data_IF_494409443217
#
_entry.id   IF_494409443217
#
_cell.length_a   1.000
_cell.length_b   1.000
_cell.length_c   1.000
_cell.angle_alpha   90.00
_cell.angle_beta   90.00
_cell.angle_gamma   90.00
#
_symmetry.space_group_name_H-M   'P 1'
#
loop_
_entity.id
_entity.type
_entity.pdbx_description
1 polymer ?
#
# COMPACT_ATOMS: atom_id res chain seq x y z
N UNK A 1 3.79 50.78 -8.78
CA UNK A 1 3.75 49.50 -9.50
C UNK A 1 2.40 49.09 -9.90
N UNK A 2 2.17 48.04 -11.32
CA UNK A 2 1.20 48.03 -11.64
C UNK A 2 0.03 46.61 -11.46
N UNK A 3 -1.47 47.00 -11.43
CA UNK A 3 -1.78 45.72 -10.89
C UNK A 3 -1.09 43.99 -11.51
N UNK A 4 -0.82 44.19 -12.41
CA UNK A 4 -0.07 42.91 -13.42
C UNK A 4 1.14 42.47 -12.43
N UNK A 5 1.73 43.67 -11.74
CA UNK A 5 2.44 43.32 -11.21
C UNK A 5 2.96 42.84 -10.08
N UNK A 6 1.39 43.22 -9.17
CA UNK A 6 1.00 43.24 -8.10
C UNK A 6 0.42 41.01 -8.15
N UNK A 7 0.02 40.99 -8.93
CA UNK A 7 -0.49 39.13 -9.31
C UNK A 7 0.89 38.84 -9.65
N UNK A 8 1.76 39.02 -10.45
CA UNK A 8 3.27 38.29 -10.00
C UNK A 8 3.38 37.53 -8.93
N UNK A 9 3.71 38.91 -8.38
CA UNK A 9 4.25 38.74 -6.82
C UNK A 9 3.37 37.71 -5.97
N UNK A 10 1.95 37.81 -5.90
CA UNK A 10 1.17 36.85 -5.46
C UNK A 10 1.80 35.52 -6.05
N UNK A 11 1.53 35.36 -7.34
CA UNK A 11 1.89 34.11 -7.76
C UNK A 11 3.61 33.99 -7.20
N UNK A 12 4.40 33.75 -7.41
CA UNK A 12 5.85 34.12 -7.10
C UNK A 12 5.55 33.81 -5.07
N UNK A 13 4.57 34.49 -4.45
CA UNK A 13 4.56 33.78 -3.20
C UNK A 13 3.73 32.77 -3.10
N UNK A 14 2.76 32.89 -3.75
CA UNK A 14 2.14 31.24 -3.95
C UNK A 14 3.22 29.84 -4.14
N UNK A 15 4.59 30.56 -5.02
CA UNK A 15 5.01 28.93 -5.21
C UNK A 15 5.78 29.07 -3.90
N UNK A 16 6.46 30.13 -3.17
CA UNK A 16 7.10 30.14 -2.34
C UNK A 16 6.97 29.44 -1.03
N UNK A 17 5.27 29.90 -1.02
CA UNK A 17 4.52 29.44 0.72
C UNK A 17 4.09 27.60 0.25
N UNK A 18 3.93 27.49 -1.18
CA UNK A 18 3.84 25.96 -1.18
C UNK A 18 4.76 25.35 -0.97
N UNK A 19 6.20 25.58 -1.13
CA UNK A 19 7.66 24.80 -1.14
C UNK A 19 7.82 24.83 0.38
N UNK A 20 7.74 26.04 0.80
CA UNK A 20 8.01 26.45 2.30
C UNK A 20 7.37 25.17 3.18
N UNK A 21 6.19 25.58 2.84
CA UNK A 21 5.09 24.73 3.86
C UNK A 21 4.63 23.07 3.72
N UNK A 22 5.28 22.61 2.12
CA UNK A 22 5.44 21.30 2.03
C UNK A 22 6.92 20.96 2.67
N UNK A 23 7.94 21.76 3.06
CA UNK A 23 9.28 21.03 3.83
C UNK A 23 8.63 21.28 5.29
N UNK A 24 7.72 22.37 5.75
CA UNK A 24 7.32 22.36 7.10
C UNK A 24 6.48 21.18 7.33
N UNK A 25 5.90 20.72 7.02
CA UNK A 25 4.62 19.94 6.82
C UNK A 25 5.17 18.33 6.57
N UNK A 26 6.55 18.31 6.47
CA UNK A 26 7.13 17.00 6.51
C UNK A 26 7.93 16.71 7.86
N UNK A 27 8.37 18.30 8.17
CA UNK A 27 8.80 18.14 9.68
C UNK A 27 7.71 18.08 10.81
N UNK A 28 6.54 18.74 10.47
CA UNK A 28 5.42 18.37 11.04
C UNK A 28 5.00 16.95 11.24
N UNK A 29 5.21 15.84 10.42
CA UNK A 29 4.95 14.62 9.89
C UNK A 29 5.85 13.46 10.91
N UNK A 30 6.91 14.49 11.23
CA UNK A 30 7.85 13.27 12.29
C UNK A 30 7.54 14.11 14.14
N UNK A 31 7.81 15.51 13.86
CA UNK A 31 7.37 16.46 14.74
C UNK A 31 5.80 16.10 16.16
N UNK A 32 4.86 15.65 14.99
CA UNK A 32 3.80 15.95 15.49
C UNK A 32 3.10 14.06 15.22
N UNK A 33 3.89 13.16 14.89
CA UNK A 33 3.79 12.10 14.46
C UNK A 33 2.37 11.44 13.66
N UNK A 34 2.28 12.02 12.71
CA UNK A 34 1.37 12.05 11.59
C UNK A 34 1.34 10.40 11.25
N UNK A 35 0.39 9.76 11.32
CA UNK A 35 0.34 8.57 10.73
C UNK A 35 0.74 8.47 9.57
N UNK A 36 1.89 7.80 9.42
CA UNK A 36 2.60 7.09 8.13
C UNK A 36 1.71 6.34 6.87
N UNK A 37 1.01 5.43 7.78
CA UNK A 37 0.34 4.35 7.07
C UNK A 37 -0.57 4.74 6.14
N UNK A 38 -1.30 4.31 4.72
CA UNK A 38 -2.14 4.18 4.12
C UNK A 38 -2.32 5.60 3.39
N UNK A 39 -0.98 6.11 3.26
CA UNK A 39 -0.98 7.35 2.08
C UNK A 39 -1.67 8.96 3.02
N UNK A 40 -1.95 8.76 4.40
CA UNK A 40 -2.08 9.79 5.51
C UNK A 40 -1.13 11.18 5.51
N UNK A 41 0.30 11.05 5.30
CA UNK A 41 1.10 11.77 5.71
C UNK A 41 1.57 12.38 4.44
N UNK A 42 1.27 11.88 3.41
CA UNK A 42 1.26 12.34 2.03
C UNK A 42 0.16 12.87 1.35
N UNK A 43 -1.27 13.30 2.18
CA UNK A 43 -2.23 14.02 2.08
C UNK A 43 -2.00 14.86 2.90
N UNK A 44 -1.53 14.60 4.12
CA UNK A 44 -1.43 15.68 5.01
C UNK A 44 -0.02 17.15 4.24
N UNK A 45 0.71 16.59 4.19
CA UNK A 45 1.99 17.28 3.40
C UNK A 45 1.21 17.93 2.28
N UNK A 46 0.50 17.23 1.28
CA UNK A 46 -0.06 17.57 -0.03
C UNK A 46 -1.04 18.87 0.08
N UNK A 47 -2.39 18.62 1.30
CA UNK A 47 -2.96 19.84 1.66
C UNK A 47 -2.27 20.95 2.28
N UNK A 48 -1.24 20.88 3.11
CA UNK A 48 -0.88 21.82 3.99
C UNK A 48 0.25 22.55 2.83
N UNK A 49 1.03 21.86 2.08
CA UNK A 49 1.28 22.47 0.64
C UNK A 49 0.58 23.90 0.19
N UNK A 50 -0.31 23.14 -0.37
CA UNK A 50 -1.69 24.11 -1.02
C UNK A 50 -2.31 25.19 -0.34
N UNK A 51 -2.74 25.27 0.96
CA UNK A 51 -2.94 25.97 1.80
C UNK A 51 -1.74 26.70 2.30
N UNK A 52 -0.29 26.92 2.29
CA UNK A 52 0.80 27.55 2.14
C UNK A 52 0.80 27.99 0.93
N UNK A 53 0.59 27.54 -0.62
CA UNK A 53 0.46 28.21 -1.47
C UNK A 53 -0.61 29.40 -1.51
N UNK A 54 -1.79 29.41 -0.97
CA UNK A 54 -2.82 30.23 -1.15
C UNK A 54 -2.47 31.21 -0.10
N UNK A 55 -2.00 30.83 1.02
CA UNK A 55 -1.57 31.73 1.93
C UNK A 55 -0.48 32.99 1.41
N UNK A 56 0.36 32.44 0.45
CA UNK A 56 1.41 32.48 0.24
C UNK A 56 1.07 33.81 -0.84
N UNK A 57 0.61 33.20 -1.95
CA UNK A 57 -0.33 34.40 -2.71
C UNK A 57 -0.63 35.53 -2.18
N UNK A 58 -1.46 35.27 -1.04
CA UNK A 58 -2.56 36.36 -0.57
C UNK A 58 -1.03 37.18 0.43
N UNK A 59 -0.40 36.59 1.00
CA UNK A 59 0.76 37.78 1.47
C UNK A 59 2.24 38.59 0.04
N UNK A 60 2.18 37.78 -0.88
CA UNK A 60 3.06 38.17 -2.07
C UNK A 60 2.17 39.35 -2.43
N UNK A 61 0.88 39.45 -2.44
CA UNK A 61 0.07 40.00 -3.21
C UNK A 61 -0.09 41.67 -2.48
N UNK A 62 -0.17 41.10 -0.89
CA UNK A 62 -0.13 42.47 0.17
C UNK A 62 0.62 43.45 0.27
N UNK A 63 2.26 42.20 0.50
CA UNK A 63 3.15 42.97 0.49
C UNK A 63 3.62 43.66 -0.87
N UNK A 64 3.39 43.15 -1.67
CA UNK A 64 3.79 44.10 -2.89
C UNK A 64 2.93 45.08 -3.27
N UNK A 65 1.82 45.27 -3.09
CA UNK A 65 1.05 46.56 -2.60
C UNK A 65 1.27 47.34 -1.43
N UNK A 66 1.67 46.93 -0.29
CA UNK A 66 2.41 48.01 0.63
C UNK A 66 4.07 48.48 0.49
N UNK A 67 4.72 48.22 -0.81
CA UNK A 67 5.79 48.39 -1.27
C UNK A 67 5.96 49.65 -2.70
N UNK A 68 4.67 50.29 -2.76
CA UNK A 68 4.29 51.14 -3.32
C UNK A 68 4.40 52.63 -2.79
N UNK A 69 4.03 52.63 -1.53
CA UNK A 69 4.42 53.81 -1.17
C UNK A 69 5.29 54.56 -0.87
N UNK A 70 5.88 55.42 -2.70
CA UNK A 70 6.96 56.51 -2.55
C UNK A 70 6.69 56.55 -4.05
N UNK A 71 7.41 57.33 -4.58
CA UNK A 71 7.53 57.75 -6.46
C UNK A 71 8.62 56.42 -6.79
N UNK A 72 8.70 55.92 -6.16
CA UNK A 72 9.99 54.84 -6.65
C UNK A 72 9.37 53.44 -6.76
N UNK A 73 8.08 53.00 -6.76
CA UNK A 73 7.56 51.95 -6.80
C UNK A 73 8.42 51.04 -8.09
N UNK A 74 9.28 50.26 -7.67
CA UNK A 74 10.32 49.26 -9.27
C UNK A 74 10.01 48.09 -8.13
N UNK A 75 10.05 47.00 -9.61
CA UNK A 75 9.45 45.26 -9.36
C UNK A 75 10.72 44.81 -8.22
N UNK A 76 11.84 45.15 -8.04
CA UNK A 76 12.57 44.97 -7.17
C UNK A 76 12.25 44.69 -6.12
N UNK A 77 12.22 46.41 -5.29
CA UNK A 77 11.12 46.40 -4.16
C UNK A 77 10.86 45.59 -3.73
N UNK A 78 9.43 45.50 -4.58
CA UNK A 78 7.84 45.02 -4.14
C UNK A 78 8.64 43.45 -3.74
N UNK A 79 9.57 42.50 -5.09
CA UNK A 79 10.09 41.16 -4.85
C UNK A 79 10.83 41.30 -2.89
N UNK A 80 11.41 42.42 -2.49
CA UNK A 80 12.23 42.36 -1.49
C UNK A 80 11.41 41.98 -0.44
N UNK A 81 10.21 43.02 -0.06
CA UNK A 81 9.06 42.72 0.44
C UNK A 81 8.12 41.65 0.40
N UNK A 82 7.90 40.88 -0.67
CA UNK A 82 7.19 39.75 -0.86
C UNK A 82 8.23 38.50 -0.21
N UNK A 83 9.51 38.71 -0.89
CA UNK A 83 10.34 37.71 -0.08
C UNK A 83 10.43 37.87 1.38
N UNK A 84 10.90 38.70 2.05
CA UNK A 84 11.12 39.25 3.82
C UNK A 84 10.09 38.71 4.20
N UNK A 85 8.41 38.94 3.72
CA UNK A 85 7.34 39.15 4.34
C UNK A 85 6.84 37.00 4.41
N UNK A 86 6.87 36.49 3.23
CA UNK A 86 6.93 35.69 2.87
C UNK A 86 7.99 34.30 3.66
N UNK A 87 9.13 34.75 3.70
CA UNK A 87 10.18 34.17 5.22
C UNK A 87 10.09 34.27 6.43
N UNK A 88 10.01 35.84 6.93
CA UNK A 88 9.51 35.37 8.11
C UNK A 88 8.07 34.58 8.50
N UNK A 89 7.18 35.10 7.89
CA UNK A 89 5.80 34.10 8.15
C UNK A 89 6.43 32.81 8.31
N UNK A 90 7.00 31.97 6.80
CA UNK A 90 7.37 30.36 7.16
C UNK A 90 8.49 30.82 8.38
N UNK A 91 9.58 31.16 8.75
CA UNK A 91 9.75 31.34 9.93
C UNK A 91 9.47 31.00 11.18
N UNK A 92 8.00 31.96 11.71
CA UNK A 92 7.90 31.99 12.38
C UNK A 92 6.58 31.07 13.21
N UNK A 93 6.10 30.44 11.89
CA UNK A 93 5.42 29.31 11.93
C UNK A 93 5.83 27.83 12.00
N UNK A 94 7.24 28.05 11.11
CA UNK A 94 8.12 26.65 12.10
C UNK A 94 8.97 26.87 13.44
N UNK A 95 9.02 28.07 13.72
CA UNK A 95 9.47 28.20 15.09
C UNK A 95 8.23 27.89 16.13
N UNK A 96 6.87 28.42 16.28
CA UNK A 96 6.36 28.13 16.93
C UNK A 96 5.58 26.68 16.78
N UNK A 97 6.01 25.64 15.67
CA UNK A 97 5.39 24.63 15.43
C UNK A 97 6.39 23.95 16.15
N UNK A 98 8.04 24.28 15.92
CA UNK A 98 9.21 23.38 16.87
C UNK A 98 8.46 23.29 18.35
N UNK A 99 8.76 25.03 18.66
CA UNK A 99 8.35 25.00 20.42
C UNK A 99 7.12 23.91 20.83
N UNK A 100 6.06 23.76 20.01
CA UNK A 100 4.87 22.95 20.46
C UNK A 100 4.67 21.53 19.89
N UNK A 101 6.50 21.37 19.36
CA UNK A 101 6.60 19.79 18.94
C UNK A 101 6.83 19.02 20.41
N UNK A 102 6.26 17.95 20.68
CA UNK A 102 7.02 17.34 21.62
C UNK A 102 8.33 16.34 20.77
N UNK A 103 9.41 16.52 21.35
CA UNK A 103 10.51 15.86 21.22
C UNK A 103 10.85 14.87 21.97
N UNK A 104 11.97 13.64 21.25
CA UNK A 104 11.92 12.50 21.68
C UNK A 104 12.82 13.51 23.31
N UNK A 105 13.22 12.62 24.75
CA UNK A 105 14.21 13.08 25.77
C UNK A 105 15.31 12.74 25.13
N UNK A 106 16.89 13.47 25.44
CA UNK A 106 18.02 12.95 25.34
C UNK A 106 18.99 13.08 26.26
N UNK A 107 19.84 12.88 26.78
CA UNK A 107 20.92 12.57 27.52
C UNK A 107 22.30 12.34 26.71
N UNK A 108 22.94 13.43 26.79
CA UNK A 108 24.59 13.60 26.30
C UNK A 108 24.23 13.50 25.07
N UNK A 109 22.79 14.47 24.67
CA UNK A 109 22.53 14.69 22.57
C UNK A 109 22.07 13.30 22.56
N UNK A 110 22.25 12.38 22.95
CA UNK A 110 22.32 10.81 22.56
C UNK A 110 20.35 10.35 22.79
N UNK A 111 20.18 9.63 21.64
CA UNK A 111 18.77 8.86 21.72
C UNK A 111 18.76 8.41 23.22
N UNK A 112 17.23 7.96 23.50
CA UNK A 112 17.14 6.86 24.62
C UNK A 112 16.04 5.51 24.05
N UNK A 113 16.38 4.81 24.85
CA UNK A 113 15.15 4.03 24.59
C UNK A 113 14.62 3.56 26.19
N UNK A 114 13.66 2.99 26.27
CA UNK A 114 13.33 2.03 27.40
C UNK A 114 13.32 0.38 27.24
N UNK A 115 14.47 -0.15 28.08
CA UNK A 115 14.56 -1.82 28.25
C UNK A 115 13.59 -2.29 29.02
N UNK A 116 12.55 -2.71 29.00
CA UNK A 116 11.74 -3.18 29.65
C UNK A 116 11.69 -4.85 30.22
N UNK A 117 11.75 -5.05 31.30
CA UNK A 117 11.73 -6.81 31.68
C UNK A 117 9.89 -6.70 31.92
N UNK A 118 9.06 -7.84 31.22
CA UNK A 118 7.73 -8.00 31.78
C UNK A 118 7.94 -9.49 32.40
N UNK A 119 7.67 -9.88 33.83
CA UNK A 119 7.65 -11.24 34.03
C UNK A 119 6.23 -11.65 34.58
N UNK A 120 5.83 -12.65 33.51
CA UNK A 120 4.77 -13.54 33.41
C UNK A 120 4.19 -14.05 33.92
N UNK A 121 2.63 -14.55 34.77
CA UNK A 121 2.30 -15.60 35.63
C UNK A 121 2.64 -16.83 35.00
N UNK A 122 2.53 -17.88 36.42
CA UNK A 122 3.19 -19.00 36.27
C UNK A 122 2.73 -19.86 35.15
N UNK A 123 1.21 -19.82 35.05
CA UNK A 123 0.75 -20.35 34.57
C UNK A 123 0.44 -20.27 32.59
N UNK A 124 0.98 -19.20 32.37
CA UNK A 124 0.42 -18.96 30.79
C UNK A 124 1.72 -19.37 29.66
N UNK A 125 1.16 -20.17 29.24
CA UNK A 125 1.81 -20.34 28.12
C UNK A 125 1.59 -19.28 26.77
N UNK A 126 2.96 -18.71 26.16
CA UNK A 126 2.78 -17.91 25.07
C UNK A 126 1.31 -18.86 23.74
N UNK A 127 0.16 -18.17 24.17
CA UNK A 127 -0.72 -18.82 22.84
C UNK A 127 -0.28 -18.03 21.76
N UNK A 128 0.56 -19.10 20.69
CA UNK A 128 1.02 -18.59 19.77
C UNK A 128 0.40 -19.09 18.98
N UNK A 129 -0.93 -18.28 18.58
CA UNK A 129 -1.88 -18.61 17.22
C UNK A 129 -1.47 -17.77 15.66
N UNK A 130 -1.46 -18.79 15.11
CA UNK A 130 -0.90 -18.04 13.55
C UNK A 130 -1.87 -16.61 13.69
N UNK A 131 -1.22 -15.58 13.10
CA UNK A 131 -1.37 -14.14 12.87
C UNK A 131 -1.43 -13.43 13.96
N UNK A 132 -1.06 -13.76 15.11
CA UNK A 132 -1.09 -12.53 15.99
C UNK A 132 0.35 -12.53 16.76
N UNK A 133 0.71 -11.28 16.67
CA UNK A 133 2.42 -11.27 17.57
C UNK A 133 2.60 -10.28 18.11
N UNK A 134 2.76 -11.37 19.26
CA UNK A 134 2.89 -10.22 20.72
C UNK A 134 4.09 -9.21 20.80
N UNK A 135 3.43 -7.84 21.34
CA UNK A 135 3.74 -6.46 21.14
C UNK A 135 3.82 -5.64 22.25
N UNK A 136 4.76 -4.88 22.26
CA UNK A 136 4.78 -4.16 23.89
C UNK A 136 5.04 -2.59 23.11
N UNK A 137 3.89 -1.75 23.42
CA UNK A 137 4.21 -0.59 22.77
C UNK A 137 3.88 0.76 23.77
N UNK A 138 4.94 1.77 23.64
CA UNK A 138 4.11 2.55 24.87
C UNK A 138 3.15 3.79 24.15
N UNK A 139 2.27 3.95 25.33
CA UNK A 139 1.18 4.68 24.90
C UNK A 139 1.37 6.17 25.76
N UNK A 140 0.37 7.42 25.31
CA UNK A 140 0.70 8.80 25.91
C UNK A 140 -0.97 8.61 26.47
N UNK A 141 -1.58 9.24 27.36
CA UNK A 141 -2.86 9.16 27.48
C UNK A 141 -3.34 10.28 26.56
N UNK A 142 -3.25 11.32 25.42
CA UNK A 142 -2.89 11.77 24.66
C UNK A 142 -2.65 12.10 23.55
N UNK A 143 -2.26 10.93 23.30
CA UNK A 143 -1.77 10.49 22.30
C UNK A 143 -1.11 9.06 21.29
N UNK A 144 -2.14 8.72 20.35
CA UNK A 144 -2.11 7.13 20.11
C UNK A 144 -0.55 6.80 19.49
N UNK A 145 -0.21 5.63 19.75
CA UNK A 145 1.38 4.68 19.47
C UNK A 145 2.54 5.44 19.70
N UNK A 146 3.26 5.05 20.67
CA UNK A 146 4.78 5.26 20.75
C UNK A 146 6.09 3.88 20.59
N UNK A 147 6.43 3.54 19.60
CA UNK A 147 7.03 2.49 19.69
C UNK A 147 6.68 1.36 19.43
N UNK A 148 7.47 0.53 17.84
CA UNK A 148 7.01 -0.53 17.68
C UNK A 148 8.49 -1.07 18.61
N UNK A 149 7.42 -2.87 18.74
CA UNK A 149 8.95 -3.57 19.76
C UNK A 149 9.73 -3.76 18.29
N UNK A 150 11.04 -3.55 18.87
CA UNK A 150 12.64 -3.85 18.23
C UNK A 150 12.93 -5.39 18.32
N UNK A 151 12.72 -5.67 19.23
CA UNK A 151 12.91 -7.17 19.56
C UNK A 151 12.25 -7.95 20.58
N UNK A 152 10.98 -8.27 20.29
CA UNK A 152 10.48 -9.25 21.00
C UNK A 152 10.93 -10.41 21.75
N UNK A 153 11.25 -10.45 22.75
CA UNK A 153 11.94 -11.93 22.72
C UNK A 153 13.14 -12.40 22.92
N UNK A 154 13.93 -11.51 21.96
CA UNK A 154 15.09 -11.56 22.25
C UNK A 154 16.21 -12.22 23.35
N UNK A 155 15.48 -11.91 24.62
CA UNK A 155 16.15 -12.75 25.91
C UNK A 155 14.48 -12.86 27.02
N UNK A 156 14.27 -14.82 26.68
CA UNK A 156 13.12 -15.02 27.73
C UNK A 156 14.36 -15.86 28.99
N UNK A 157 14.14 -15.43 29.91
CA UNK A 157 14.52 -16.16 31.23
C UNK A 157 13.72 -17.00 32.30
N UNK A 158 14.18 -18.19 32.77
CA UNK A 158 13.32 -18.68 33.29
C UNK A 158 13.59 -17.89 34.92
N UNK A 159 12.48 -17.82 35.68
CA UNK A 159 12.61 -17.40 37.14
C UNK A 159 11.49 -17.60 37.73
N UNK A 160 11.97 -18.93 38.04
CA UNK A 160 11.30 -20.01 39.50
C UNK A 160 9.70 -20.29 38.22
N UNK A 161 8.70 -20.43 38.81
CA UNK A 161 7.58 -20.73 38.12
C UNK A 161 6.84 -20.05 36.52
N UNK A 162 7.94 -18.60 36.57
CA UNK A 162 7.52 -17.56 36.00
C UNK A 162 8.58 -17.44 35.04
N UNK A 163 8.35 -16.49 33.92
CA UNK A 163 9.41 -15.91 32.61
C UNK A 163 9.58 -14.73 32.89
N UNK A 164 10.72 -14.17 32.73
CA UNK A 164 11.11 -12.95 32.47
C UNK A 164 11.46 -12.76 31.23
N UNK A 165 10.25 -11.74 30.23
CA UNK A 165 10.96 -11.64 28.74
C UNK A 165 11.40 -10.01 28.67
N UNK A 166 12.06 -9.81 28.18
CA UNK A 166 13.13 -8.12 28.21
C UNK A 166 12.50 -7.96 26.37
N UNK A 167 12.43 -6.79 26.97
CA UNK A 167 12.76 -6.19 25.43
C UNK A 167 12.79 -4.61 25.39
N UNK A 168 13.07 -4.20 24.04
CA UNK A 168 13.71 -2.30 24.05
C UNK A 168 12.22 -2.06 23.17
N UNK A 169 11.72 -0.48 23.76
CA UNK A 169 10.92 -0.05 23.12
C UNK A 169 11.53 1.62 22.82
N UNK A 170 11.36 2.78 21.55
CA UNK A 170 11.95 4.00 21.81
C UNK A 170 11.39 5.00 22.47
N UNK A 171 12.00 5.43 23.35
CA UNK A 171 10.90 6.20 24.23
C UNK A 171 11.37 7.49 23.12
N UNK A 172 10.20 7.78 22.49
CA UNK A 172 9.80 8.46 21.17
C UNK A 172 9.20 10.16 21.99
N UNK A 173 8.62 9.98 23.20
CA UNK A 173 8.54 11.26 23.71
C UNK A 173 8.67 11.85 25.17
N UNK A 174 8.58 13.19 25.26
CA UNK A 174 9.19 13.32 26.53
C UNK A 174 7.53 14.24 27.57
N UNK A 175 6.67 13.38 27.20
CA UNK A 175 5.84 13.80 27.93
C UNK A 175 5.81 12.85 29.37
N UNK A 176 5.03 13.44 30.87
CA UNK A 176 5.19 12.37 31.87
C UNK A 176 4.60 11.22 31.91
N UNK A 177 3.27 11.34 31.74
CA UNK A 177 2.27 10.13 31.61
C UNK A 177 3.02 9.38 30.22
N UNK A 178 3.20 8.16 30.82
CA UNK A 178 3.79 7.11 29.90
C UNK A 178 2.74 5.51 30.44
N UNK A 179 2.32 5.26 29.44
CA UNK A 179 1.41 4.05 30.00
C UNK A 179 2.24 2.79 28.72
N UNK A 180 2.54 1.60 29.31
CA UNK A 180 2.79 0.26 28.79
C UNK A 180 1.74 -0.85 27.89
N UNK A 181 1.83 -0.46 26.68
CA UNK A 181 0.66 -1.60 26.16
C UNK A 181 1.57 -2.49 25.70
N UNK A 182 1.07 -3.79 26.45
CA UNK A 182 1.39 -4.91 26.20
C UNK A 182 -0.16 -5.61 25.60
N UNK A 183 0.09 -6.09 24.08
CA UNK A 183 -0.69 -7.76 23.67
C UNK A 183 -0.18 -8.73 23.72
N UNK A 184 0.00 -9.33 25.11
CA UNK A 184 0.53 -10.80 25.07
C UNK A 184 -0.11 -12.04 24.46
N UNK A 185 -1.41 -12.00 23.83
CA UNK A 185 -1.90 -12.97 23.38
C UNK A 185 -3.41 -12.47 22.90
N UNK A 186 -4.43 -13.45 21.80
CA UNK A 186 -5.15 -12.71 21.68
C UNK A 186 -6.71 -12.36 23.13
N UNK A 187 -6.53 -11.88 23.93
CA UNK A 187 -8.08 -11.02 24.65
C UNK A 187 -6.56 -10.83 25.78
N UNK A 188 -5.37 -10.53 25.71
CA UNK A 188 -4.85 -10.45 26.78
C UNK A 188 -3.87 -9.59 26.80
N UNK A 189 -4.19 -8.85 27.13
CA UNK A 189 -3.87 -7.05 26.88
C UNK A 189 -3.34 -6.26 27.93
N UNK A 190 -2.73 -6.09 28.61
CA UNK A 190 -2.17 -5.28 30.22
C UNK A 190 -1.99 -4.18 29.22
N UNK A 191 -2.12 -2.76 30.48
CA UNK A 191 -1.82 -1.48 30.35
C UNK A 191 -1.03 -0.85 32.02
N UNK A 192 0.39 -0.55 31.68
CA UNK A 192 1.00 -0.35 32.43
C UNK A 192 1.18 1.18 32.68
N UNK A 193 0.92 1.93 33.78
CA UNK A 193 1.51 3.27 33.86
C UNK A 193 2.76 3.19 34.31
N UNK A 194 3.99 3.75 33.48
CA UNK A 194 5.19 3.42 33.48
C UNK A 194 5.79 5.09 34.77
N UNK A 195 6.22 4.63 36.17
CA UNK A 195 6.42 6.08 37.01
C UNK A 195 7.48 6.61 36.20
N UNK A 196 7.79 6.86 34.87
CA UNK A 196 8.77 7.20 34.56
C UNK A 196 8.76 8.81 34.02
N UNK A 197 9.86 9.35 34.24
CA UNK A 197 9.92 11.35 34.79
C UNK A 197 9.68 11.72 32.82
N UNK A 198 8.93 12.46 32.36
CA UNK A 198 9.13 13.06 31.48
C UNK A 198 10.23 13.40 30.27
N UNK A 199 11.27 13.52 31.75
CA UNK A 199 12.79 13.81 31.00
C UNK A 199 13.65 12.92 32.10
N UNK A 200 13.96 11.92 31.30
CA UNK A 200 14.79 10.80 32.13
C UNK A 200 16.26 11.63 32.51
N UNK A 201 16.84 11.26 33.74
CA UNK A 201 18.16 11.32 34.13
C UNK A 201 18.75 9.94 34.08
N UNK A 202 20.05 10.11 34.36
CA UNK A 202 21.37 9.04 34.16
C UNK A 202 20.58 8.07 35.66
N UNK A 203 19.69 8.68 36.57
CA UNK A 203 19.16 7.76 37.88
C UNK A 203 18.08 6.89 37.48
N UNK A 204 17.82 6.87 36.21
CA UNK A 204 17.25 6.18 35.73
C UNK A 204 17.58 4.85 34.48
N UNK A 205 19.07 4.85 34.45
CA UNK A 205 19.51 4.25 33.97
C UNK A 205 19.70 2.36 34.81
N UNK A 206 19.13 2.83 35.81
CA UNK A 206 19.00 1.43 37.10
C UNK A 206 18.14 1.16 36.76
N UNK A 207 17.53 -0.45 36.77
CA UNK A 207 16.68 -1.14 37.21
C UNK A 207 15.26 -0.28 37.35
N UNK A 208 14.30 0.19 37.77
CA UNK A 208 13.26 0.69 38.49
C UNK A 208 12.67 -0.96 39.24
N UNK A 209 12.02 -0.48 40.52
CA UNK A 209 11.41 -1.47 41.44
C UNK A 209 10.34 -2.17 40.23
N UNK A 210 9.53 -3.45 40.66
CA UNK A 210 9.12 -4.39 39.90
C UNK A 210 7.64 -3.47 40.59
N UNK A 211 6.93 -2.76 39.17
CA UNK A 211 5.27 -2.62 39.36
C UNK A 211 4.58 -4.04 39.50
N UNK A 212 3.84 -4.19 40.38
CA UNK A 212 3.13 -5.30 39.98
C UNK A 212 1.60 -4.36 39.92
N UNK A 213 1.08 -4.07 38.79
CA UNK A 213 0.18 -3.67 38.35
C UNK A 213 -1.00 -4.94 37.45
N UNK A 214 -2.27 -4.63 37.94
CA UNK A 214 -3.79 -5.55 37.37
C UNK A 214 -4.23 -4.33 36.68
N UNK A 215 -4.11 -4.32 35.38
CA UNK A 215 -4.68 -3.99 34.44
C UNK A 215 -5.26 -4.56 33.71
N UNK A 216 -6.37 -4.70 33.32
CA UNK A 216 -6.82 -6.43 32.24
C UNK A 216 -7.99 -5.12 31.31
N UNK A 217 -7.85 -4.92 30.17
CA UNK A 217 -8.95 -4.58 29.22
C UNK A 217 -8.97 -5.69 28.59
N UNK A 218 -10.15 -6.82 29.19
CA UNK A 218 -10.50 -8.11 28.58
C UNK A 218 -11.19 -7.34 27.57
N UNK A 219 -10.63 -7.87 26.02
CA UNK A 219 -11.54 -7.44 25.13
C UNK A 219 -12.75 -8.22 25.28
N UNK A 220 -14.15 -7.85 25.26
CA UNK A 220 -15.46 -8.04 25.89
C UNK A 220 -15.40 -9.37 25.87
N UNK A 221 -15.05 -10.86 26.89
CA UNK A 221 -15.17 -12.07 26.59
C UNK A 221 -14.02 -12.69 27.00
N UNK A 222 -13.29 -12.33 27.41
CA UNK A 222 -11.87 -13.13 28.00
C UNK A 222 -11.63 -13.25 29.69
N UNK A 223 -13.05 -13.63 30.40
CA UNK A 223 -12.67 -13.32 31.45
C UNK A 223 -12.38 -15.58 31.60
N UNK A 224 -11.28 -15.30 32.05
CA UNK A 224 -11.20 -16.76 32.60
C UNK A 224 -10.97 -17.21 33.67
N UNK A 225 -12.60 -17.60 34.75
CA UNK A 225 -12.26 -17.42 36.09
C UNK A 225 -11.52 -18.44 36.80
N UNK A 226 -10.49 -18.06 37.51
CA UNK A 226 -9.74 -18.92 38.75
C UNK A 226 -7.80 -18.65 37.72
N UNK A 227 -8.02 -18.35 36.77
CA UNK A 227 -6.22 -17.93 36.25
C UNK A 227 -5.90 -16.66 36.82
N UNK A 228 -4.63 -16.97 37.56
CA UNK A 228 -3.67 -15.86 38.14
C UNK A 228 -2.91 -15.22 36.55
N UNK A 229 -3.34 -13.57 36.46
CA UNK A 229 -2.49 -13.31 35.61
C UNK A 229 -2.13 -11.86 35.73
N UNK A 230 -1.24 -12.37 37.46
CA UNK A 230 -0.29 -10.73 37.71
C UNK A 230 0.65 -11.12 36.67
N UNK A 231 0.49 -9.97 35.96
CA UNK A 231 1.86 -9.32 35.27
C UNK A 231 3.00 -8.58 35.77
N UNK A 232 4.17 -8.64 35.94
CA UNK A 232 5.33 -7.37 36.99
C UNK A 232 5.92 -7.20 35.88
N UNK A 233 5.79 -5.88 35.49
CA UNK A 233 7.23 -5.08 34.56
C UNK A 233 7.77 -4.32 35.99
N UNK A 234 8.81 -4.42 35.20
CA UNK A 234 10.53 -3.21 35.45
C UNK A 234 10.93 -2.53 34.44
N UNK A 235 11.49 -1.07 34.36
CA UNK A 235 12.35 -0.72 33.17
C UNK A 235 13.30 -0.51 33.61
N UNK A 236 14.24 -0.21 32.63
CA UNK A 236 15.40 1.17 32.90
C UNK A 236 15.59 2.21 31.29
N UNK A 237 15.98 2.66 31.41
CA UNK A 237 16.38 3.70 30.41
C UNK A 237 17.92 3.46 29.83
N UNK A 238 18.00 3.08 28.55
CA UNK A 238 19.22 3.15 28.17
C UNK A 238 19.45 3.61 26.70
N UNK A 239 20.79 3.79 26.80
CA UNK A 239 21.13 4.55 24.95
C UNK A 239 20.94 3.78 23.73
N UNK A 240 19.89 4.32 22.73
CA UNK A 240 19.76 3.65 21.50
C UNK A 240 21.12 3.28 20.86
N UNK A 241 21.55 1.93 20.50
CA UNK A 241 22.21 1.69 20.24
C UNK A 241 22.87 2.44 18.74
N UNK A 242 23.95 2.64 18.51
CA UNK A 242 24.20 3.43 17.11
C UNK A 242 23.27 2.78 16.42
N UNK A 243 22.35 3.52 15.17
CA UNK A 243 21.95 2.94 14.11
C UNK A 243 23.13 2.37 13.17
N UNK A 244 23.10 1.44 12.90
CA UNK A 244 24.05 1.45 11.18
C UNK A 244 23.71 2.46 10.92
N UNK A 245 25.05 3.25 9.86
CA UNK A 245 24.79 3.83 9.19
C UNK A 245 24.06 3.24 8.11
N UNK A 246 23.03 4.02 7.47
CA UNK A 246 22.27 3.56 6.34
C UNK A 246 23.09 3.69 5.13
N UNK A 247 22.98 2.19 4.25
CA UNK A 247 23.62 1.80 3.19
C UNK A 247 23.64 3.30 2.20
N UNK A 248 24.66 3.66 1.62
CA UNK A 248 24.51 4.68 1.00
C UNK A 248 24.02 4.39 0.21
N UNK A 249 23.47 5.53 -1.04
CA UNK A 249 22.68 4.99 -2.33
C UNK A 249 23.27 4.22 -3.03
N UNK A 250 24.70 4.23 -3.34
CA UNK A 250 25.20 3.12 -3.91
C UNK A 250 25.61 1.86 -3.37
N UNK A 251 25.64 1.76 -2.08
CA UNK A 251 25.31 0.75 -1.07
C UNK A 251 24.51 -0.07 -1.71
N UNK A 252 23.15 0.31 -1.35
CA UNK A 252 21.82 -0.07 -1.74
C UNK A 252 21.82 -0.21 -2.89
N UNK A 253 21.99 0.25 -4.44
CA UNK A 253 22.07 0.18 -5.74
C UNK A 253 22.75 -1.61 -5.95
N UNK A 254 23.98 -1.17 -5.14
CA UNK A 254 24.49 -2.77 -5.25
C UNK A 254 23.72 -3.65 -4.49
N UNK A 255 23.27 -3.69 -3.54
CA UNK A 255 22.03 -4.80 -2.47
C UNK A 255 21.51 -5.42 -3.33
N UNK A 256 20.60 -3.84 -3.85
CA UNK A 256 19.21 -4.35 -4.75
C UNK A 256 19.70 -4.93 -6.29
N UNK A 257 20.38 -4.58 -6.70
CA UNK A 257 20.97 -5.03 -7.52
C UNK A 257 21.64 -6.54 -7.84
N UNK A 258 21.96 -7.43 -6.32
CA UNK A 258 22.45 -8.46 -6.29
C UNK A 258 21.59 -9.06 -6.07
N UNK A 259 20.55 -8.47 -4.69
CA UNK A 259 19.26 -9.25 -4.38
C UNK A 259 18.44 -9.43 -5.65
N UNK A 260 18.51 -8.46 -6.75
CA UNK A 260 17.06 -8.88 -7.85
C UNK A 260 18.13 -9.81 -8.74
N UNK A 261 19.55 -9.71 -8.76
CA UNK A 261 20.26 -11.05 -9.28
C UNK A 261 19.55 -12.66 -8.49
N UNK A 262 19.82 -12.70 -7.63
CA UNK A 262 19.61 -13.55 -6.67
C UNK A 262 18.29 -14.25 -6.75
N UNK A 263 17.24 -13.22 -6.77
CA UNK A 263 15.48 -13.92 -6.93
C UNK A 263 15.70 -14.14 -8.03
N UNK A 264 15.98 -13.69 -9.62
CA UNK A 264 15.90 -14.03 -10.57
C UNK A 264 16.43 -15.06 -10.84
N UNK A 265 17.84 -16.07 -9.87
CA UNK A 265 18.79 -16.98 -10.43
C UNK A 265 17.86 -17.92 -9.45
N UNK A 266 17.38 -17.93 -8.71
CA UNK A 266 16.18 -18.84 -7.89
C UNK A 266 14.90 -18.90 -8.35
N UNK A 267 14.41 -17.39 -9.49
CA UNK A 267 13.30 -17.84 -10.35
C UNK A 267 13.63 -19.04 -11.89
N UNK A 268 14.80 -18.89 -11.94
CA UNK A 268 15.51 -19.83 -13.06
C UNK A 268 15.64 -21.10 -12.53
N UNK A 269 16.04 -21.31 -11.46
CA UNK A 269 16.45 -22.67 -10.83
C UNK A 269 14.75 -23.24 -10.79
N UNK A 270 13.58 -22.37 -10.03
CA UNK A 270 12.42 -23.06 -9.74
C UNK A 270 11.77 -23.14 -11.54
N UNK A 271 11.69 -22.49 -12.30
CA UNK A 271 11.00 -22.68 -13.92
C UNK A 271 12.09 -23.92 -14.37
N UNK A 272 13.33 -23.94 -13.87
CA UNK A 272 14.06 -24.96 -14.81
C UNK A 272 13.92 -26.37 -13.70
N UNK A 273 12.95 -26.56 -12.77
CA UNK A 273 12.93 -27.42 -12.11
C UNK A 273 11.32 -28.31 -12.42
N UNK A 274 11.07 -27.40 -13.17
CA UNK A 274 9.49 -27.81 -13.93
C UNK A 274 9.97 -29.26 -14.97
N UNK A 275 9.24 -30.55 -14.59
CA UNK A 275 9.66 -31.53 -15.65
C UNK A 275 9.40 -31.30 -17.30
N UNK A 276 10.11 -31.64 -18.16
CA UNK A 276 9.93 -32.21 -19.63
C UNK A 276 8.31 -32.83 -19.70
N UNK A 277 7.42 -32.18 -20.20
CA UNK A 277 6.03 -32.42 -20.46
C UNK A 277 5.19 -32.42 -19.54
N UNK A 278 5.51 -32.08 -18.34
CA UNK A 278 4.54 -30.80 -17.40
C UNK A 278 3.47 -30.20 -17.69
N UNK A 279 2.30 -30.28 -17.36
CA UNK A 279 1.22 -29.26 -17.17
C UNK A 279 1.49 -27.92 -17.72
N UNK A 280 0.88 -27.37 -18.60
CA UNK A 280 1.19 -25.95 -19.17
C UNK A 280 1.02 -24.86 -17.77
N UNK A 281 0.06 -25.43 -17.25
CA UNK A 281 -0.74 -24.59 -15.61
C UNK A 281 0.27 -24.50 -14.44
N UNK A 282 1.18 -25.51 -14.79
CA UNK A 282 2.90 -25.59 -13.98
C UNK A 282 4.02 -24.14 -14.20
N UNK A 283 3.31 -23.71 -15.54
CA UNK A 283 3.99 -22.84 -15.79
C UNK A 283 3.86 -21.15 -15.63
N UNK A 284 2.62 -21.19 -15.26
CA UNK A 284 1.27 -19.74 -14.95
C UNK A 284 2.12 -18.93 -13.84
N UNK A 285 2.72 -19.10 -13.14
CA UNK A 285 3.02 -18.41 -12.14
C UNK A 285 4.12 -17.52 -13.23
N UNK A 286 5.31 -18.38 -13.82
CA UNK A 286 6.21 -17.28 -14.54
C UNK A 286 5.96 -16.86 -15.52
N UNK A 287 4.43 -16.48 -15.67
CA UNK A 287 4.15 -15.91 -16.45
C UNK A 287 3.15 -14.32 -16.54
N UNK A 288 3.38 -14.48 -15.00
CA UNK A 288 3.11 -13.07 -14.58
C UNK A 288 3.98 -11.32 -14.79
N UNK A 289 3.25 -10.54 -14.65
CA UNK A 289 4.13 -9.27 -14.58
C UNK A 289 5.15 -8.99 -13.94
N UNK A 290 5.61 -9.77 -12.83
CA UNK A 290 6.63 -9.10 -11.96
C UNK A 290 8.28 -10.00 -12.66
N UNK A 291 7.48 -11.44 -13.14
CA UNK A 291 8.94 -12.21 -13.61
C UNK A 291 9.72 -11.38 -14.57
N UNK A 292 11.25 -11.24 -15.14
CA UNK A 292 11.90 -10.56 -16.08
C UNK A 292 11.65 -11.23 -17.13
N UNK A 293 11.16 -10.59 -18.62
CA UNK A 293 11.10 -11.32 -19.87
C UNK A 293 11.72 -12.17 -20.61
N UNK A 294 13.06 -12.49 -19.87
CA UNK A 294 13.63 -13.57 -20.20
C UNK A 294 13.04 -14.93 -19.48
N UNK A 295 12.81 -15.36 -18.49
CA UNK A 295 11.78 -16.30 -17.61
C UNK A 295 10.71 -16.22 -18.39
N UNK A 296 10.03 -15.14 -18.69
CA UNK A 296 8.70 -15.56 -18.92
C UNK A 296 8.79 -16.17 -20.47
N UNK A 297 9.94 -15.69 -21.92
CA UNK A 297 9.92 -16.19 -22.98
C UNK A 297 10.55 -17.54 -22.53
N UNK A 298 11.15 -18.19 -21.78
CA UNK A 298 11.19 -19.35 -21.44
C UNK A 298 10.43 -20.22 -21.23
N UNK A 299 9.44 -19.71 -20.18
CA UNK A 299 8.12 -20.44 -19.70
C UNK A 299 6.82 -20.84 -20.98
N UNK A 300 6.86 -19.55 -21.57
CA UNK A 300 6.13 -19.54 -22.62
C UNK A 300 6.56 -20.59 -24.08
N UNK A 301 8.01 -20.66 -24.18
CA UNK A 301 8.69 -21.07 -25.29
C UNK A 301 8.09 -23.14 -24.48
N UNK A 302 8.48 -23.17 -23.04
CA UNK A 302 8.43 -24.45 -22.54
C UNK A 302 6.77 -25.13 -22.77
N UNK A 303 6.01 -24.15 -22.45
CA UNK A 303 4.55 -24.57 -22.50
C UNK A 303 4.24 -24.95 -24.05
N UNK A 304 5.18 -23.99 -24.95
CA UNK A 304 4.35 -24.56 -26.57
C UNK A 304 5.17 -25.84 -26.80
N UNK A 305 6.40 -26.28 -26.29
CA UNK A 305 6.84 -27.59 -26.59
C UNK A 305 6.36 -28.77 -25.93
N UNK A 306 5.20 -28.38 -24.95
CA UNK A 306 4.29 -29.34 -24.84
C UNK A 306 3.88 -29.90 -25.95
N UNK A 307 3.46 -31.62 -25.52
CA UNK A 307 2.72 -32.40 -26.75
C UNK A 307 1.20 -32.30 -26.49
N UNK A 308 1.01 -31.40 -25.21
CA UNK A 308 -0.98 -31.25 -24.90
C UNK A 308 -0.65 -30.34 -24.95
N UNK A 309 0.16 -28.95 -25.67
CA UNK A 309 -0.33 -27.61 -25.72
C UNK A 309 -1.70 -27.02 -25.73
N UNK A 310 -2.12 -27.74 -27.31
CA UNK A 310 -2.87 -27.40 -28.18
C UNK A 310 -4.85 -27.22 -27.06
N UNK A 311 -4.34 -28.66 -26.24
CA UNK A 311 -5.65 -29.33 -25.61
C UNK A 311 -5.67 -28.73 -24.65
N UNK A 312 -4.61 -28.52 -23.85
CA UNK A 312 -4.14 -27.96 -22.49
C UNK A 312 -4.39 -26.32 -22.26
N UNK A 313 -4.58 -25.57 -23.37
CA UNK A 313 -4.75 -24.03 -23.52
C UNK A 313 -5.77 -24.03 -23.77
N UNK A 314 -6.50 -24.66 -24.80
CA UNK A 314 -8.16 -24.68 -24.78
C UNK A 314 -8.52 -24.68 -23.61
N UNK A 315 -8.48 -26.07 -22.99
CA UNK A 315 -8.96 -26.36 -21.25
C UNK A 315 -8.65 -24.91 -20.30
N UNK A 316 -7.79 -24.43 -20.79
CA UNK A 316 -7.14 -23.31 -19.46
C UNK A 316 -8.51 -22.68 -19.41
N UNK A 317 -8.37 -22.08 -21.07
CA UNK A 317 -9.29 -20.63 -21.30
C UNK A 317 -10.90 -20.90 -21.01
N UNK A 318 -11.12 -22.03 -21.30
CA UNK A 318 -12.14 -22.69 -20.63
C UNK A 318 -12.78 -22.73 -19.36
N UNK A 319 -12.22 -22.46 -18.67
CA UNK A 319 -12.05 -23.53 -17.47
C UNK A 319 -13.03 -22.58 -16.52
N UNK A 320 -13.78 -23.31 -15.43
CA UNK A 320 -14.96 -23.09 -14.81
C UNK A 320 -14.55 -21.42 -13.82
N UNK A 321 -13.53 -21.10 -13.73
CA UNK A 321 -13.06 -20.12 -12.62
C UNK A 321 -13.15 -19.02 -13.94
N UNK A 322 -13.84 -18.05 -13.49
CA UNK A 322 -13.39 -17.00 -15.12
C UNK A 322 -12.22 -16.43 -14.62
N UNK A 323 -11.65 -16.23 -13.33
CA UNK A 323 -10.45 -14.95 -13.17
C UNK A 323 -9.62 -15.92 -13.89
N UNK A 324 -9.45 -17.40 -13.48
CA UNK A 324 -8.42 -18.09 -14.51
C UNK A 324 -8.20 -18.49 -15.54
N UNK A 325 -9.46 -18.49 -16.50
CA UNK A 325 -9.97 -17.96 -17.76
C UNK A 325 -9.11 -17.06 -18.45
N UNK A 326 -9.58 -15.36 -18.24
CA UNK A 326 -9.30 -14.48 -18.58
C UNK A 326 -7.96 -13.88 -18.14
N UNK A 327 -7.06 -14.40 -17.22
CA UNK A 327 -5.71 -14.75 -16.90
C UNK A 327 -4.99 -15.16 -18.21
N UNK A 328 -5.56 -16.46 -18.73
CA UNK A 328 -4.92 -17.57 -19.49
C UNK A 328 -4.92 -16.51 -20.83
N UNK A 329 -6.57 -16.09 -21.01
CA UNK A 329 -6.53 -15.05 -22.96
C UNK A 329 -5.71 -13.88 -22.63
N UNK A 330 -4.94 -13.32 -21.62
CA UNK A 330 -4.42 -12.01 -21.48
C UNK A 330 -2.93 -12.57 -22.14
N UNK A 331 -2.49 -13.93 -22.19
CA UNK A 331 -1.49 -14.61 -22.84
C UNK A 331 -1.59 -14.17 -24.22
N UNK A 332 -2.46 -14.48 -24.46
CA UNK A 332 -2.66 -15.31 -26.13
C UNK A 332 -1.70 -14.26 -26.94
N UNK A 333 -1.24 -13.33 -27.13
CA UNK A 333 -0.26 -12.34 -28.16
C UNK A 333 1.11 -12.82 -27.45
N UNK A 334 1.19 -13.49 -26.04
CA UNK A 334 2.84 -13.13 -25.89
C UNK A 334 3.24 -14.67 -26.32
N UNK A 335 2.83 -15.76 -26.52
CA UNK A 335 3.66 -16.91 -27.09
C UNK A 335 4.21 -16.52 -28.46
N UNK A 336 5.66 -17.17 -28.25
CA UNK A 336 6.30 -17.23 -29.60
C UNK A 336 6.27 -18.16 -30.88
N UNK A 337 6.07 -18.00 -31.82
CA UNK A 337 5.94 -18.56 -33.03
C UNK A 337 4.48 -19.10 -33.44
N UNK A 338 4.02 -20.04 -33.81
CA UNK A 338 2.92 -20.54 -34.59
C UNK A 338 1.39 -20.60 -33.79
N UNK A 339 0.69 -19.53 -34.14
CA UNK A 339 -0.48 -18.83 -32.80
C UNK A 339 -1.44 -19.44 -33.10
N UNK A 340 -1.65 -20.69 -34.30
CA UNK A 340 -3.15 -21.54 -34.53
C UNK A 340 -3.77 -22.12 -33.58
N UNK A 341 -3.07 -22.49 -32.42
CA UNK A 341 -4.01 -23.73 -31.18
C UNK A 341 -4.57 -22.45 -29.92
N UNK A 342 -3.62 -21.45 -30.38
CA UNK A 342 -3.69 -19.71 -29.33
C UNK A 342 -5.18 -19.24 -30.14
N UNK A 343 -5.32 -18.83 -31.31
CA UNK A 343 -6.24 -18.14 -31.63
C UNK A 343 -7.69 -19.33 -31.87
N UNK A 344 -7.75 -21.06 -32.59
CA UNK A 344 -8.48 -21.46 -31.84
C UNK A 344 -8.89 -21.63 -30.80
N UNK A 345 -8.35 -21.76 -29.69
CA UNK A 345 -8.49 -21.70 -28.08
C UNK A 345 -9.42 -20.45 -27.79
N UNK A 346 -8.93 -18.81 -28.57
CA UNK A 346 -9.64 -17.89 -28.34
C UNK A 346 -10.89 -17.99 -29.26
N UNK A 347 -11.17 -18.44 -30.02
CA UNK A 347 -12.31 -18.17 -31.11
C UNK A 347 -13.41 -19.12 -29.95
N UNK A 348 -12.80 -20.74 -29.18
CA UNK A 348 -14.06 -21.30 -28.80
C UNK A 348 -14.20 -20.54 -27.34
N UNK A 349 -13.37 -20.04 -26.61
CA UNK A 349 -13.54 -18.87 -25.87
C UNK A 349 -15.02 -18.00 -26.03
N UNK A 350 -14.81 -17.09 -27.04
CA UNK A 350 -15.60 -16.39 -27.33
C UNK A 350 -17.18 -16.84 -27.67
N UNK A 351 -16.90 -17.91 -28.65
CA UNK A 351 -18.16 -18.62 -28.45
C UNK A 351 -19.05 -19.27 -27.24
N UNK A 352 -17.99 -20.14 -25.84
CA UNK A 352 -18.27 -20.34 -24.68
C UNK A 352 -19.05 -19.25 -24.47
N UNK A 353 -18.20 -17.73 -24.22
CA UNK A 353 -18.53 -16.54 -23.35
C UNK A 353 -20.10 -15.57 -24.48
N UNK A 354 -20.12 -15.78 -25.70
CA UNK A 354 -21.44 -15.37 -25.96
C UNK A 354 -22.62 -16.57 -25.16
N UNK A 355 -22.69 -17.82 -25.32
CA UNK A 355 -23.62 -19.07 -24.87
C UNK A 355 -23.84 -18.64 -22.83
N UNK A 356 -22.63 -18.40 -22.65
CA UNK A 356 -22.83 -18.01 -21.04
C UNK A 356 -23.73 -16.46 -20.51
N UNK A 357 -23.33 -15.41 -21.88
CA UNK A 357 -24.49 -14.67 -21.69
C UNK A 357 -25.17 -14.51 -21.96
N UNK A 358 -25.98 -15.34 -22.94
CA UNK A 358 -27.25 -15.89 -23.12
C UNK A 358 -27.94 -16.64 -22.01
N UNK A 359 -27.37 -17.25 -21.35
CA UNK A 359 -28.02 -17.81 -20.48
C UNK A 359 -28.01 -17.11 -19.07
N UNK A 360 -27.61 -15.81 -19.06
CA UNK A 360 -27.50 -14.94 -17.27
C UNK A 360 -29.46 -14.33 -17.84
N UNK A 361 -29.90 -15.22 -16.96
CA UNK A 361 -31.46 -14.85 -16.45
C UNK A 361 -31.25 -13.61 -16.10
N UNK A 362 -32.70 -12.66 -15.88
CA UNK A 362 -33.50 -11.57 -14.79
C UNK A 362 -33.64 -11.94 -13.59
N UNK A 363 -33.57 -13.34 -12.98
CA UNK A 363 -33.64 -13.55 -11.71
C UNK A 363 -33.57 -15.04 -11.63
N UNK A 364 -31.98 -14.84 -10.54
CA UNK A 364 -32.10 -16.13 -9.73
C UNK A 364 -31.56 -15.01 -8.65
N UNK A 365 -31.62 -15.72 -7.40
CA UNK A 365 -31.17 -15.58 -6.14
C UNK A 365 -29.39 -15.63 -6.21
N UNK A 366 -28.94 -14.93 -5.59
CA UNK A 366 -27.41 -15.46 -5.19
C UNK A 366 -27.50 -17.00 -4.42
N UNK A 367 -26.83 -18.11 -5.06
CA UNK A 367 -26.86 -19.03 -4.65
C UNK A 367 -25.62 -19.28 -3.60
N UNK A 368 -25.77 -19.65 -2.66
CA UNK A 368 -24.92 -19.81 -1.55
C UNK A 368 -23.65 -20.48 -1.90
N UNK A 369 -22.55 -19.66 -2.45
CA UNK A 369 -21.47 -20.55 -3.14
C UNK A 369 -21.41 -20.47 -4.33
N UNK A 370 -22.23 -19.60 -5.23
CA UNK A 370 -22.05 -19.39 -6.46
C UNK A 370 -21.50 -18.21 -6.52
N UNK A 371 -20.08 -17.82 -7.44
CA UNK A 371 -19.68 -16.74 -7.78
C UNK A 371 -20.96 -15.98 -9.01
N UNK A 372 -20.69 -14.56 -8.68
CA UNK A 372 -21.90 -13.88 -9.87
C UNK A 372 -21.40 -13.90 -11.17
N UNK A 373 -22.44 -14.53 -11.71
CA UNK A 373 -22.65 -14.89 -12.92
C UNK A 373 -22.24 -13.86 -13.89
N UNK A 374 -22.89 -12.50 -13.35
CA UNK A 374 -22.43 -10.99 -14.22
C UNK A 374 -20.97 -10.92 -14.16
N UNK A 375 -19.94 -11.03 -12.88
CA UNK A 375 -18.52 -11.21 -13.15
C UNK A 375 -17.98 -11.91 -13.48
N UNK A 376 -18.70 -13.80 -13.43
CA UNK A 376 -17.69 -14.26 -14.85
C UNK A 376 -17.64 -14.12 -16.16
N UNK A 377 -18.65 -13.63 -16.56
CA UNK A 377 -19.31 -12.87 -17.89
C UNK A 377 -18.28 -11.64 -17.94
N UNK A 378 -18.07 -10.91 -17.37
CA UNK A 378 -17.32 -9.44 -17.33
C UNK A 378 -15.73 -10.13 -17.24
N UNK A 379 -15.48 -10.23 -16.21
CA UNK A 379 -14.33 -11.23 -16.30
C UNK A 379 -13.71 -11.83 -17.35
N UNK A 380 -14.49 -12.65 -17.53
CA UNK A 380 -14.50 -13.80 -19.35
C UNK A 380 -14.03 -12.89 -20.49
N UNK A 381 -15.25 -12.05 -20.78
CA UNK A 381 -14.88 -10.66 -21.79
C UNK A 381 -13.52 -10.08 -21.56
N UNK A 382 -13.64 -9.46 -20.57
CA UNK A 382 -11.52 -8.41 -20.06
C UNK A 382 -10.80 -9.40 -21.01
N UNK A 383 -10.62 -11.00 -20.34
CA UNK A 383 -9.72 -11.72 -21.22
C UNK A 383 -9.70 -11.96 -22.46
N UNK A 384 -10.94 -12.55 -23.20
CA UNK A 384 -10.96 -13.00 -24.51
C UNK A 384 -10.84 -11.29 -25.46
N UNK A 385 -11.25 -10.33 -25.27
CA UNK A 385 -11.45 -8.90 -25.66
C UNK A 385 -9.80 -8.59 -25.78
N UNK A 386 -8.87 -8.60 -24.81
CA UNK A 386 -7.34 -8.31 -24.54
C UNK A 386 -7.05 -9.47 -25.53
N UNK A 387 -7.20 -10.64 -25.41
CA UNK A 387 -6.45 -11.43 -26.16
C UNK A 387 -6.84 -11.37 -27.86
N UNK A 388 -8.03 -11.30 -28.61
CA UNK A 388 -8.62 -10.63 -29.79
C UNK A 388 -7.65 -9.80 -29.74
N UNK A 389 -7.56 -8.73 -29.56
CA UNK A 389 -7.26 -7.49 -29.66
C UNK A 389 -6.11 -7.31 -30.05
N UNK A 390 -4.74 -8.29 -29.17
CA UNK A 390 -3.81 -8.60 -28.99
C UNK A 390 -3.36 -9.28 -30.49
N UNK A 391 -3.91 -10.18 -30.65
CA UNK A 391 -3.80 -11.23 -31.77
C UNK A 391 -3.67 -10.60 -32.95
N UNK A 392 -5.01 -9.72 -33.38
CA UNK A 392 -5.42 -8.90 -34.23
C UNK A 392 -4.40 -7.97 -34.64
N UNK A 393 -3.66 -7.21 -33.10
CA UNK A 393 -2.66 -5.91 -33.67
C UNK A 393 -1.26 -6.90 -34.17
N UNK A 394 -1.34 -8.15 -33.57
CA UNK A 394 0.07 -8.80 -34.40
C UNK A 394 -0.30 -9.02 -35.65
N UNK A 395 -1.28 -9.02 -36.38
CA UNK A 395 -1.69 -9.46 -37.57
C UNK A 395 -2.34 -10.61 -37.50
N UNK A 396 -2.28 -11.57 -36.64
CA UNK A 396 -2.96 -12.58 -36.53
C UNK A 396 -4.11 -13.43 -35.90
N UNK A 397 -5.04 -13.76 -36.93
CA UNK A 397 -6.50 -13.58 -36.28
C UNK A 397 -7.30 -12.31 -36.77
N UNK A 398 -8.68 -13.05 -37.14
CA UNK A 398 -9.77 -11.98 -37.10
C UNK A 398 -11.12 -12.56 -35.97
N UNK A 399 -11.24 -12.31 -35.34
CA UNK A 399 -12.36 -12.30 -33.72
C UNK A 399 -13.40 -11.52 -34.32
N UNK A 400 -13.78 -10.99 -35.81
CA UNK A 400 -15.16 -10.23 -35.49
C UNK A 400 -16.39 -11.10 -35.36
N UNK A 401 -16.14 -12.26 -36.03
CA UNK A 401 -17.69 -12.87 -35.36
C UNK A 401 -18.43 -13.52 -34.30
N UNK A 402 -16.41 -13.73 -33.35
CA UNK A 402 -16.91 -14.09 -31.73
C UNK A 402 -17.38 -12.92 -31.40
N UNK A 403 -17.10 -11.53 -31.60
CA UNK A 403 -16.93 -10.69 -30.93
C UNK A 403 -18.72 -10.16 -31.40
N UNK A 404 -18.99 -10.32 -32.56
CA UNK A 404 -20.67 -10.06 -33.28
C UNK A 404 -21.32 -10.73 -32.11
N UNK A 405 -21.18 -12.29 -31.94
CA UNK A 405 -21.78 -13.17 -31.33
C UNK A 405 -21.97 -12.81 -29.60
N UNK A 406 -21.16 -12.56 -29.35
CA UNK A 406 -20.93 -11.59 -27.96
C UNK A 406 -21.94 -10.68 -28.03
N UNK A 407 -21.61 -9.12 -28.99
CA UNK A 407 -22.36 -8.24 -28.53
C UNK A 407 -24.27 -9.04 -29.30
N UNK A 408 -24.48 -9.57 -29.86
CA UNK A 408 -25.87 -10.08 -30.14
C UNK A 408 -26.21 -10.63 -28.47
N UNK A 409 -25.40 -11.75 -27.92
CA UNK A 409 -26.43 -11.70 -26.74
C UNK A 409 -26.33 -11.02 -25.71
N UNK A 410 -25.41 -9.85 -25.71
CA UNK A 410 -24.97 -8.43 -24.52
C UNK A 410 -26.49 -8.19 -24.79
N UNK A 411 -26.57 -7.74 -26.00
CA UNK A 411 -27.95 -6.88 -26.01
C UNK A 411 -29.15 -7.27 -25.92
N UNK A 412 -29.26 -8.96 -25.36
CA UNK A 412 -30.60 -9.13 -24.80
C UNK A 412 -30.18 -9.01 -23.40
N UNK A 413 -29.05 -8.56 -22.56
CA UNK A 413 -29.04 -8.56 -21.01
C UNK A 413 -28.95 -7.32 -20.86
N UNK A 414 -29.27 -5.88 -21.43
CA UNK A 414 -29.00 -4.86 -21.33
C UNK A 414 -29.23 -4.22 -19.93
N UNK A 415 -30.13 -5.08 -19.03
CA UNK A 415 -30.75 -4.74 -17.99
C UNK A 415 -29.73 -4.89 -16.88
N UNK A 416 -28.71 -5.52 -16.99
CA UNK A 416 -27.18 -5.63 -16.26
C UNK A 416 -26.62 -4.55 -16.43
N UNK A 417 -26.09 -4.01 -15.19
CA UNK A 417 -25.20 -3.05 -15.56
C UNK A 417 -24.21 -2.84 -16.18
N UNK A 418 -23.30 -4.28 -15.70
CA UNK A 418 -21.91 -4.44 -16.44
C UNK A 418 -21.89 -4.61 -17.47
N UNK A 419 -22.81 -5.66 -18.23
CA UNK A 419 -22.88 -6.33 -19.45
C UNK A 419 -23.44 -5.14 -20.41
N UNK A 420 -23.88 -4.28 -20.09
CA UNK A 420 -24.29 -2.87 -20.57
C UNK A 420 -23.18 -1.90 -21.03
N UNK A 421 -22.65 -1.61 -19.72
CA UNK A 421 -21.78 -0.52 -20.05
C UNK A 421 -20.01 -0.79 -20.43
N UNK A 422 -20.08 -1.81 -20.25
CA UNK A 422 -18.79 -2.51 -20.81
C UNK A 422 -18.65 -3.64 -21.80
N UNK A 423 -19.62 -4.87 -21.56
CA UNK A 423 -19.54 -5.80 -22.92
C UNK A 423 -20.05 -5.05 -24.37
N UNK A 424 -21.21 -4.50 -24.06
CA UNK A 424 -22.14 -4.03 -25.38
C UNK A 424 -20.93 -2.38 -25.79
N UNK A 425 -20.54 -1.62 -24.62
CA UNK A 425 -19.96 -0.72 -25.36
C UNK A 425 -19.04 -1.45 -25.98
N UNK A 426 -17.76 -2.12 -25.16
CA UNK A 426 -16.62 -2.15 -26.41
C UNK A 426 -16.55 -2.99 -27.13
N UNK A 427 -17.73 -3.99 -27.22
CA UNK A 427 -17.80 -5.00 -28.27
C UNK A 427 -18.51 -4.27 -30.11
N UNK A 428 -19.38 -2.91 -29.44
CA UNK A 428 -20.32 -2.42 -30.74
C UNK A 428 -18.88 -1.27 -31.23
N UNK A 429 -18.09 -0.86 -30.08
CA UNK A 429 -17.12 0.20 -30.43
C UNK A 429 -16.28 -0.65 -31.18
N UNK A 430 -15.49 -1.76 -31.00
CA UNK A 430 -14.74 -2.59 -31.88
C UNK A 430 -14.74 -3.02 -32.87
N UNK A 431 -16.44 -3.19 -33.00
CA UNK A 431 -17.05 -4.43 -34.51
C UNK A 431 -16.86 -3.00 -35.67
N UNK A 432 -16.92 -2.15 -34.75
CA UNK A 432 -17.77 -0.53 -35.90
C UNK A 432 -15.66 -0.34 -36.27
N UNK A 433 -14.93 -0.16 -35.91
CA UNK A 433 -13.28 -0.31 -35.82
C UNK A 433 -12.78 -1.01 -36.87
N UNK A 434 -13.46 -2.28 -36.86
CA UNK A 434 -12.74 -3.56 -37.56
C UNK A 434 -13.36 -4.25 -38.14
N UNK A 435 -14.59 -3.77 -38.56
CA UNK A 435 -15.69 -4.27 -39.43
C UNK A 435 -16.74 -3.51 -40.19
N UNK A 436 -16.41 -2.06 -39.67
CA UNK A 436 -17.56 -1.36 -40.48
C UNK A 436 -18.82 -1.24 -39.88
N UNK A 437 -19.56 -2.63 -38.85
CA UNK A 437 -20.82 -2.24 -38.65
C UNK A 437 -21.24 -1.28 -37.76
N UNK A 438 -21.87 -0.70 -37.78
CA UNK A 438 -22.35 0.48 -37.36
C UNK A 438 -23.05 0.53 -36.08
N UNK A 439 -22.76 1.40 -34.74
CA UNK A 439 -23.81 0.53 -33.89
C UNK A 439 -25.06 0.91 -33.60
N UNK A 440 -25.67 0.22 -32.69
CA UNK A 440 -27.89 0.35 -32.63
C UNK A 440 -27.58 1.88 -31.67
N UNK A 441 -29.07 2.16 -31.64
CA UNK A 441 -29.47 3.53 -31.36
C UNK A 441 -28.82 3.91 -29.51
N UNK A 442 -29.02 2.16 -28.95
CA UNK A 442 -29.31 1.89 -27.75
C UNK A 442 -28.20 1.76 -26.76
N UNK A 443 -26.86 1.74 -27.72
CA UNK A 443 -25.35 0.55 -27.59
C UNK A 443 -24.88 2.17 -26.98
N UNK A 444 -24.24 1.79 -25.69
CA UNK A 444 -23.71 3.24 -25.31
C UNK A 444 -22.48 3.89 -25.85
N UNK A 445 -22.51 4.98 -25.84
CA UNK A 445 -20.86 5.54 -26.42
C UNK A 445 -19.80 4.92 -26.05
N UNK A 446 -18.43 4.91 -26.56
CA UNK A 446 -16.93 4.94 -26.35
C UNK A 446 -17.39 5.82 -25.16
N UNK A 447 -16.20 5.73 -24.20
CA UNK A 447 -15.56 6.62 -23.31
C UNK A 447 -14.54 7.34 -23.78
#
# INVERSE_FOLDING_TARGET
>A
MTWLLSLVHALLGAVAGFMGMAGIASLWVRWFRIPTGQSNAGYYVYFVAIAGGIIGAIVGFVASRAAVDGSDSHFVRGLGYTASAGAIALALVLAASWLLADHPPTIDGRRLLIEVELRTPPVTALVERAGFDPGITLWNKHRKAYGFNTDYGSTVRPDGDRRVVTTRVELGSSAATRGLYVGWSEGCQLFVELRLPGKPTKAQFEWSEWQDETVFSPSSGWEQPGVDLHFAVRYRVIFAPERPKPPTAAERATQESAEAARAEASQREALAAIPVGAPITQYLEFTQYQFPDAIKADAFRRMRESAHFAEEYSAVVLHVNSDTAAHWMRFAAEFPGDRAPVIEAVRLAGADLAARIDSLSRKRKQTEGGGDANYDALARFGGFFSAAFALRESGVGDFTPELRAILVAARTKQNIPGVRSDIVRMASYYLQQWAGDKPAPDDPPPK
#
